data_IF_527202206166
#
_entry.id   IF_527202206166
#
_cell.length_a   1.000
_cell.length_b   1.000
_cell.length_c   1.000
_cell.angle_alpha   90.00
_cell.angle_beta   90.00
_cell.angle_gamma   90.00
#
_symmetry.space_group_name_H-M   'P 1'
#
loop_
_entity.id
_entity.type
_entity.pdbx_description
1 polymer ?
#
# COMPACT_ATOMS: atom_id res chain seq x y z
N UNK A 1 -1.55 -20.98 -17.57
CA UNK A 1 -0.91 -19.43 -17.35
C UNK A 1 -0.15 -19.16 -16.96
N UNK A 2 0.86 -17.95 -17.41
CA UNK A 2 1.99 -17.38 -16.66
C UNK A 2 1.52 -15.97 -16.05
N UNK A 3 1.39 -15.35 -15.47
CA UNK A 3 1.86 -14.59 -14.72
C UNK A 3 2.69 -13.58 -14.23
N UNK A 4 2.85 -12.51 -14.79
CA UNK A 4 4.10 -11.45 -14.38
C UNK A 4 3.80 -10.38 -12.84
N UNK A 5 3.82 -10.79 -12.05
CA UNK A 5 3.83 -9.32 -10.81
C UNK A 5 5.16 -8.40 -10.74
N UNK A 6 5.05 -7.76 -10.81
CA UNK A 6 5.86 -6.22 -10.90
C UNK A 6 5.69 -5.71 -9.22
N UNK A 7 7.27 -5.91 -9.02
CA UNK A 7 7.63 -5.42 -7.22
C UNK A 7 8.45 -6.34 -6.78
N UNK A 8 9.04 -6.08 -5.72
CA UNK A 8 10.01 -6.58 -4.82
C UNK A 8 9.78 -7.01 -3.23
N UNK A 9 8.20 -6.10 -3.07
CA UNK A 9 7.85 -6.06 -1.67
C UNK A 9 7.27 -7.47 -1.04
N UNK A 10 6.48 -7.14 0.34
CA UNK A 10 5.80 -7.85 1.13
C UNK A 10 3.92 -8.25 0.10
N UNK A 11 3.90 -6.98 -0.44
CA UNK A 11 2.85 -7.11 -1.29
C UNK A 11 2.39 -7.18 -2.59
N UNK A 12 4.18 -7.36 -3.12
CA UNK A 12 4.57 -8.14 -4.06
C UNK A 12 4.19 -9.95 -3.92
N UNK A 13 5.29 -10.36 -2.43
CA UNK A 13 5.13 -11.78 -2.41
C UNK A 13 3.79 -12.33 -2.16
N UNK A 14 2.85 -11.55 -1.62
CA UNK A 14 1.42 -11.65 -0.84
C UNK A 14 0.87 -12.23 -2.54
N UNK A 15 0.62 -10.86 -3.23
CA UNK A 15 0.02 -11.35 -4.45
C UNK A 15 0.22 -12.28 -5.00
N UNK A 16 1.88 -12.44 -5.79
CA UNK A 16 2.08 -13.75 -6.27
C UNK A 16 1.91 -15.06 -5.53
N UNK A 17 1.88 -15.06 -4.35
CA UNK A 17 1.81 -16.19 -2.93
C UNK A 17 0.04 -16.82 -3.28
N UNK A 18 -0.54 -16.12 -3.68
CA UNK A 18 -2.37 -15.82 -3.65
C UNK A 18 -2.73 -16.15 -5.27
N UNK A 19 -1.71 -15.69 -6.18
CA UNK A 19 -1.99 -16.19 -7.64
C UNK A 19 -1.20 -17.72 -8.31
N UNK A 20 -0.56 -18.19 -7.18
CA UNK A 20 -0.15 -19.30 -7.52
C UNK A 20 -0.75 -20.15 -6.92
N UNK A 21 -1.90 -20.12 -6.43
CA UNK A 21 -3.07 -21.07 -5.92
C UNK A 21 -3.74 -21.49 -6.87
N UNK A 22 -3.75 -20.47 -7.62
CA UNK A 22 -4.41 -21.09 -9.02
C UNK A 22 -4.14 -21.86 -10.08
N UNK A 23 -4.84 -23.38 -9.72
CA UNK A 23 -4.67 -24.49 -10.53
C UNK A 23 -3.66 -24.28 -12.10
N UNK A 24 -4.58 -23.36 -12.72
CA UNK A 24 -4.43 -23.38 -14.59
C UNK A 24 -3.05 -22.23 -14.43
N UNK A 25 -2.49 -21.04 -13.39
CA UNK A 25 -1.39 -20.80 -13.39
C UNK A 25 -0.04 -21.60 -13.42
N UNK A 26 0.59 -21.81 -14.57
CA UNK A 26 1.71 -22.78 -14.48
C UNK A 26 3.07 -22.04 -14.13
N UNK A 27 3.19 -20.66 -14.01
CA UNK A 27 4.43 -19.65 -13.27
C UNK A 27 3.80 -18.74 -13.15
N UNK A 28 4.77 -18.02 -11.87
CA UNK A 28 4.24 -16.69 -11.58
C UNK A 28 5.87 -16.12 -11.45
N UNK A 29 6.00 -15.13 -12.57
CA UNK A 29 7.23 -14.44 -12.38
C UNK A 29 7.22 -13.38 -11.54
N UNK A 30 8.08 -12.61 -10.94
CA UNK A 30 7.97 -11.42 -9.93
C UNK A 30 9.46 -10.95 -10.69
N UNK A 31 8.88 -9.64 -10.79
CA UNK A 31 10.06 -8.44 -11.50
C UNK A 31 10.39 -7.33 -10.20
N UNK A 32 11.12 -7.47 -9.96
CA UNK A 32 12.63 -8.09 -9.71
C UNK A 32 12.34 -9.20 -8.22
N UNK A 33 11.42 -9.01 -7.88
CA UNK A 33 11.24 -9.84 -7.16
C UNK A 33 12.45 -10.20 -5.21
N UNK A 34 12.16 -10.76 -4.83
CA UNK A 34 13.24 -11.38 -3.23
C UNK A 34 13.48 -12.63 -3.11
N UNK A 35 14.04 -12.80 -2.05
CA UNK A 35 14.79 -14.21 -1.32
C UNK A 35 13.41 -15.34 -1.29
N UNK A 36 12.29 -14.74 -0.58
CA UNK A 36 10.86 -15.11 -0.82
C UNK A 36 10.18 -16.01 -1.77
N UNK A 37 10.25 -15.08 -2.69
CA UNK A 37 9.47 -15.65 -4.60
C UNK A 37 10.11 -15.87 -5.03
N UNK A 38 12.19 -15.98 -4.48
CA UNK A 38 13.04 -16.85 -5.13
C UNK A 38 13.13 -18.83 -4.58
N UNK A 39 12.92 -18.82 -3.78
CA UNK A 39 12.91 -19.81 -3.13
C UNK A 39 11.52 -20.78 -3.10
N UNK A 40 10.53 -19.89 -3.85
CA UNK A 40 8.79 -20.62 -3.75
C UNK A 40 8.82 -21.60 -5.37
N UNK A 41 8.76 -22.53 -5.35
CA UNK A 41 8.94 -23.44 -6.31
C UNK A 41 7.87 -22.97 -7.18
N UNK A 42 6.66 -22.53 -7.06
CA UNK A 42 5.72 -21.92 -8.12
C UNK A 42 5.98 -20.63 -8.83
N UNK A 43 6.98 -19.87 -8.38
CA UNK A 43 7.57 -18.71 -8.49
C UNK A 43 9.04 -18.57 -9.26
N UNK A 44 9.26 -17.29 -10.06
CA UNK A 44 10.73 -17.19 -10.59
C UNK A 44 10.80 -15.68 -10.68
N UNK A 45 11.54 -14.99 -10.16
CA UNK A 45 12.00 -14.21 -10.30
C UNK A 45 12.83 -13.75 -11.36
N UNK A 46 12.49 -12.43 -11.73
CA UNK A 46 13.00 -11.58 -13.08
C UNK A 46 13.65 -10.49 -12.72
N UNK A 47 14.82 -10.42 -12.92
CA UNK A 47 15.38 -9.28 -12.12
C UNK A 47 15.44 -8.22 -13.46
N UNK A 48 14.23 -7.29 -13.54
CA UNK A 48 14.08 -6.61 -14.55
C UNK A 48 13.66 -5.32 -13.77
N UNK A 49 13.67 -4.31 -14.23
CA UNK A 49 12.73 -2.94 -13.55
C UNK A 49 12.27 -1.89 -14.93
N UNK A 50 13.25 -2.13 -15.54
CA UNK A 50 13.03 -1.44 -16.99
C UNK A 50 11.64 -1.95 -17.22
N UNK A 51 10.93 -0.33 -17.60
CA UNK A 51 9.96 -0.92 -18.29
C UNK A 51 9.79 -1.36 -19.79
N UNK A 52 10.20 -0.78 -20.76
CA UNK A 52 10.80 -1.55 -21.70
C UNK A 52 11.42 -3.19 -21.94
N UNK A 53 12.29 -3.43 -21.33
CA UNK A 53 12.66 -4.51 -21.20
C UNK A 53 11.74 -5.39 -20.52
N UNK A 54 10.82 -4.80 -19.45
CA UNK A 54 9.47 -5.68 -19.07
C UNK A 54 8.81 -6.35 -19.69
N UNK A 55 8.28 -4.66 -20.69
CA UNK A 55 7.25 -5.54 -21.86
C UNK A 55 8.10 -6.35 -22.65
N UNK A 56 9.00 -6.51 -23.47
CA UNK A 56 9.98 -7.21 -24.31
C UNK A 56 10.31 -8.83 -23.39
N UNK A 57 10.28 -8.90 -22.46
CA UNK A 57 9.88 -10.28 -21.67
C UNK A 57 8.72 -10.74 -21.52
N UNK A 58 7.52 -10.08 -21.48
CA UNK A 58 6.10 -10.29 -20.82
C UNK A 58 5.70 -10.75 -22.59
N UNK A 59 6.37 -10.13 -23.57
CA UNK A 59 5.86 -10.79 -25.11
C UNK A 59 6.66 -12.04 -25.74
N UNK A 60 7.90 -12.18 -24.93
CA UNK A 60 8.88 -13.53 -25.09
C UNK A 60 8.34 -14.64 -24.29
N UNK A 61 7.97 -14.06 -23.38
CA UNK A 61 7.22 -15.48 -22.13
C UNK A 61 5.73 -16.01 -22.26
N UNK A 62 5.03 -15.09 -23.63
CA UNK A 62 3.67 -14.90 -23.48
C UNK A 62 2.80 -14.74 -21.90
N UNK A 63 3.04 -13.60 -21.49
CA UNK A 63 2.67 -13.35 -20.02
C UNK A 63 1.62 -13.19 -20.34
N UNK A 64 0.65 -13.81 -19.70
CA UNK A 64 -1.29 -13.81 -19.89
C UNK A 64 -1.58 -12.55 -19.37
N UNK A 65 -1.41 -12.14 -18.19
CA UNK A 65 -1.77 -10.74 -17.65
C UNK A 65 -0.64 -10.58 -16.54
N UNK A 66 -0.52 -8.95 -16.72
CA UNK A 66 0.48 -8.60 -15.30
C UNK A 66 -0.09 -8.24 -14.02
N UNK A 67 0.18 -7.96 -12.96
CA UNK A 67 -0.35 -7.34 -11.91
C UNK A 67 1.17 -6.22 -11.73
N UNK A 68 0.34 -5.14 -11.59
CA UNK A 68 1.69 -3.92 -11.03
C UNK A 68 1.23 -3.68 -9.43
N UNK A 69 2.59 -3.84 -8.53
CA UNK A 69 2.68 -3.73 -7.13
C UNK A 69 2.62 -2.54 -6.30
N UNK A 70 4.10 -1.83 -7.14
CA UNK A 70 4.38 -0.55 -6.84
C UNK A 70 4.01 0.40 -7.36
N UNK A 71 3.92 1.89 -6.89
CA UNK A 71 3.64 2.93 -7.41
C UNK A 71 4.09 3.35 -8.44
N UNK A 72 5.66 3.62 -8.33
CA UNK A 72 6.79 3.94 -9.63
C UNK A 72 6.73 3.60 -10.80
N UNK A 73 6.25 1.89 -10.99
CA UNK A 73 6.23 1.94 -12.66
C UNK A 73 4.36 2.05 -12.69
N UNK A 74 3.77 2.30 -12.47
CA UNK A 74 2.21 3.36 -12.35
C UNK A 74 2.73 4.46 -12.68
N UNK A 75 3.85 5.25 -12.32
CA UNK A 75 3.72 6.45 -12.30
C UNK A 75 4.59 6.79 -13.54
N UNK A 76 5.27 6.17 -13.85
CA UNK A 76 6.27 5.88 -15.08
C UNK A 76 5.04 5.40 -16.40
N UNK A 77 4.03 5.12 -16.06
CA UNK A 77 3.35 4.39 -17.46
C UNK A 77 3.61 3.34 -17.70
N UNK A 78 3.97 2.31 -17.22
CA UNK A 78 3.96 0.54 -17.13
C UNK A 78 2.58 0.28 -18.00
N UNK A 79 1.70 0.53 -17.83
CA UNK A 79 0.20 0.41 -17.70
C UNK A 79 -0.19 0.82 -19.03
N UNK A 80 -0.05 1.97 -19.54
CA UNK A 80 -0.05 2.29 -20.65
C UNK A 80 1.14 1.52 -21.82
N UNK A 81 2.32 1.83 -21.90
CA UNK A 81 3.27 0.96 -22.61
C UNK A 81 2.84 -0.41 -23.17
N UNK A 82 2.47 -1.60 -21.85
CA UNK A 82 1.68 -3.06 -21.91
C UNK A 82 0.19 -2.98 -22.91
N UNK A 83 -0.56 -1.91 -22.27
CA UNK A 83 -1.95 -2.19 -23.01
C UNK A 83 -1.74 -1.42 -24.62
N UNK A 84 -0.50 -0.61 -24.79
CA UNK A 84 -0.27 -0.11 -26.41
C UNK A 84 0.40 -1.09 -27.08
N UNK A 85 0.87 -2.38 -26.68
CA UNK A 85 1.14 -3.71 -27.08
C UNK A 85 0.30 -4.54 -27.20
N UNK A 86 -0.80 -4.30 -27.09
CA UNK A 86 -1.90 -5.26 -26.62
C UNK A 86 -2.14 -6.48 -25.39
N UNK A 87 -1.02 -6.23 -24.40
CA UNK A 87 -0.84 -6.90 -23.14
C UNK A 87 -1.73 -6.50 -21.91
N UNK A 88 -2.39 -7.59 -21.58
CA UNK A 88 -3.25 -7.40 -20.56
C UNK A 88 -2.38 -7.17 -19.13
N UNK A 89 -2.97 -5.95 -18.05
CA UNK A 89 -2.60 -5.48 -17.45
C UNK A 89 -3.39 -4.68 -16.44
N UNK A 90 -3.12 -5.48 -15.00
CA UNK A 90 -4.42 -4.44 -14.33
C UNK A 90 -3.32 -3.58 -13.44
N UNK A 91 -3.73 -2.49 -13.54
CA UNK A 91 -3.63 -1.14 -12.92
C UNK A 91 -4.00 0.01 -13.70
N UNK A 92 -3.60 1.32 -13.10
CA UNK A 92 -3.96 2.75 -13.92
C UNK A 92 -3.11 3.22 -14.40
N UNK A 93 -3.38 3.90 -15.80
CA UNK A 93 -2.86 4.67 -16.66
C UNK A 93 -1.66 5.73 -15.58
N UNK A 94 -0.82 5.67 -16.28
CA UNK A 94 -0.04 6.93 -15.94
C UNK A 94 -1.03 8.19 -15.63
N UNK A 95 -1.99 8.99 -16.55
CA UNK A 95 -2.73 9.91 -16.37
C UNK A 95 -3.77 9.61 -14.70
N UNK A 96 -4.11 8.75 -14.65
CA UNK A 96 -5.17 8.06 -13.52
C UNK A 96 -4.44 7.53 -11.87
N UNK A 97 -3.12 7.68 -12.73
CA UNK A 97 -1.88 7.68 -11.18
C UNK A 97 -1.69 8.79 -10.27
N UNK A 98 -1.77 9.84 -11.48
CA UNK A 98 -1.78 11.10 -10.85
C UNK A 98 -2.53 11.01 -9.33
N UNK A 99 -3.47 10.25 -9.14
CA UNK A 99 -4.47 10.37 -7.75
C UNK A 99 -3.41 10.03 -6.47
N UNK A 100 -1.97 9.79 -6.90
CA UNK A 100 -1.11 8.86 -6.00
C UNK A 100 -0.11 9.79 -6.09
N UNK A 101 0.23 9.99 -7.51
CA UNK A 101 1.86 10.91 -7.51
C UNK A 101 1.55 12.19 -7.68
N UNK A 102 0.48 12.87 -7.32
CA UNK A 102 0.38 14.13 -6.88
C UNK A 102 -0.84 14.37 -6.78
N UNK A 103 -0.79 14.92 -4.76
CA UNK A 103 -1.40 15.29 -3.94
C UNK A 103 -2.13 16.51 -4.06
N UNK A 104 -1.44 17.74 -4.91
CA UNK A 104 -2.34 18.50 -5.69
C UNK A 104 -2.96 18.27 -6.60
N UNK A 105 -2.75 17.43 -7.61
CA UNK A 105 -4.01 16.94 -8.60
C UNK A 105 -5.39 16.04 -7.64
N UNK A 106 -4.68 15.75 -6.85
CA UNK A 106 -5.69 14.26 -5.85
C UNK A 106 -7.00 15.78 -5.04
N UNK A 107 -6.03 16.54 -4.29
CA UNK A 107 -6.99 17.29 -3.90
C UNK A 107 -7.49 18.20 -4.62
N UNK A 108 -7.42 18.57 -6.00
CA UNK A 108 -8.29 19.49 -6.89
C UNK A 108 -9.24 18.92 -7.35
N UNK A 109 -9.05 17.61 -7.78
CA UNK A 109 -9.85 16.33 -8.05
C UNK A 109 -10.78 16.10 -6.92
N UNK A 110 -10.61 15.74 -5.80
CA UNK A 110 -11.28 15.81 -4.59
C UNK A 110 -12.42 17.01 -4.26
N UNK A 111 -11.72 18.05 -4.75
CA UNK A 111 -12.88 19.16 -4.32
C UNK A 111 -13.87 19.92 -5.68
N UNK A 112 -13.12 19.64 -6.98
CA UNK A 112 -14.16 19.48 -8.24
C UNK A 112 -14.96 18.37 -7.93
N UNK A 113 -15.10 17.44 -7.14
CA UNK A 113 -16.00 16.13 -7.47
C UNK A 113 -16.39 16.27 -6.43
N UNK A 114 -16.87 17.12 -5.11
CA UNK A 114 -17.01 17.21 -3.99
C UNK A 114 -16.95 15.76 -3.12
N UNK A 115 -15.57 15.41 -3.20
CA UNK A 115 -15.44 13.89 -2.30
C UNK A 115 -14.53 14.93 -0.78
N UNK A 116 -15.34 13.89 0.11
CA UNK A 116 -14.80 14.72 1.16
C UNK A 116 -13.05 13.96 1.90
N UNK A 117 -12.82 15.30 2.28
CA UNK A 117 -10.98 16.03 2.24
C UNK A 117 -11.25 16.52 3.14
N UNK A 118 -9.64 16.62 3.34
CA UNK A 118 -9.50 18.00 4.86
C UNK A 118 -9.35 19.28 3.74
N UNK A 119 -9.37 20.64 5.04
CA UNK A 119 -9.05 22.01 4.08
C UNK A 119 -7.82 21.90 3.76
N UNK A 120 -7.70 22.36 2.50
CA UNK A 120 -5.85 22.56 2.42
C UNK A 120 -5.82 23.91 1.38
N UNK A 121 -4.26 23.93 1.37
CA UNK A 121 -4.20 24.86 0.31
C UNK A 121 -2.55 24.28 -0.09
N UNK A 122 -2.37 25.11 -1.34
CA UNK A 122 -0.64 24.51 -2.36
C UNK A 122 0.44 25.39 -2.47
N UNK A 123 1.29 25.43 -2.21
CA UNK A 123 2.36 26.15 -1.61
C UNK A 123 3.51 25.67 -2.82
N UNK A 124 4.20 26.62 -3.80
CA UNK A 124 5.81 26.42 -4.29
C UNK A 124 6.52 27.26 -3.98
N UNK A 125 6.15 28.54 -2.76
CA UNK A 125 6.89 29.52 -2.13
C UNK A 125 6.73 29.53 -0.88
N UNK A 126 7.95 29.44 -0.16
CA UNK A 126 8.26 29.19 1.29
C UNK A 126 7.30 30.02 2.09
N UNK A 127 7.43 31.36 1.73
CA UNK A 127 7.42 32.59 2.49
C UNK A 127 5.81 32.29 2.55
N UNK A 128 4.93 32.33 1.60
CA UNK A 128 3.40 31.86 1.72
C UNK A 128 3.42 30.79 2.24
N UNK A 129 3.67 29.84 2.45
CA UNK A 129 3.47 28.64 3.10
C UNK A 129 3.67 28.93 4.46
N UNK A 130 4.84 29.61 4.79
CA UNK A 130 5.08 30.08 6.62
C UNK A 130 3.79 30.62 6.96
N UNK A 131 3.66 31.68 5.87
CA UNK A 131 2.29 33.06 5.88
C UNK A 131 0.79 32.52 6.24
N UNK A 132 0.60 31.27 5.58
CA UNK A 132 -0.28 30.27 5.62
C UNK A 132 -0.37 29.64 7.27
N UNK A 133 0.41 28.31 7.30
CA UNK A 133 0.65 28.27 8.78
C UNK A 133 0.51 29.04 9.93
N UNK A 134 1.02 30.09 10.06
CA UNK A 134 1.42 31.58 11.13
C UNK A 134 -0.25 31.87 11.05
N UNK A 135 -1.41 31.81 10.32
CA UNK A 135 -2.65 32.22 9.93
C UNK A 135 -3.44 31.01 10.44
N UNK A 136 -3.49 29.74 10.14
CA UNK A 136 -3.95 28.74 10.71
C UNK A 136 -3.61 27.84 11.74
N UNK A 137 -2.65 27.80 12.35
CA UNK A 137 -1.93 27.34 13.49
C UNK A 137 -1.49 26.26 13.39
N UNK A 138 -1.61 25.62 14.48
CA UNK A 138 -0.92 24.15 14.98
C UNK A 138 -2.47 23.47 16.11
N UNK A 139 -2.41 22.14 15.86
CA UNK A 139 -1.87 21.23 14.57
C UNK A 139 -2.34 21.49 13.04
N UNK A 140 -1.15 21.02 12.66
CA UNK A 140 -1.49 21.02 10.72
C UNK A 140 -0.61 19.88 10.26
N UNK A 141 -0.96 19.89 9.17
CA UNK A 141 -0.16 18.49 8.08
C UNK A 141 0.64 19.69 7.17
N UNK A 142 1.96 18.85 7.08
CA UNK A 142 2.81 19.39 5.75
C UNK A 142 3.31 18.05 4.46
N UNK A 143 2.80 18.25 3.52
CA UNK A 143 2.78 16.76 2.72
C UNK A 143 3.65 17.63 1.54
N UNK A 144 4.53 16.65 0.99
CA UNK A 144 5.39 16.83 -0.33
C UNK A 144 4.52 16.47 -0.81
N UNK A 145 4.28 17.24 -2.60
CA UNK A 145 3.30 16.79 -3.50
C UNK A 145 3.88 15.49 -4.12
N UNK A 146 4.87 15.15 -4.62
CA UNK A 146 5.42 13.82 -5.01
C UNK A 146 5.50 12.67 -4.21
N UNK A 147 5.87 11.39 -5.40
CA UNK A 147 6.46 10.50 -3.93
C UNK A 147 7.54 10.43 -3.45
N UNK A 148 7.21 10.50 -2.33
CA UNK A 148 8.59 10.86 -1.19
C UNK A 148 8.55 9.37 -0.11
N UNK A 149 7.85 8.09 -0.77
CA UNK A 149 8.56 7.09 0.36
C UNK A 149 7.65 7.25 1.84
N UNK A 150 6.53 7.90 1.77
CA UNK A 150 6.32 7.80 3.64
C UNK A 150 6.84 9.18 3.83
N UNK A 151 8.37 10.17 3.89
CA UNK A 151 8.78 10.50 4.32
C UNK A 151 8.57 11.77 3.38
N UNK A 152 7.54 12.05 3.10
CA UNK A 152 6.78 13.29 2.65
C UNK A 152 5.82 14.04 3.37
N UNK A 153 5.24 13.55 4.58
CA UNK A 153 4.21 13.93 5.46
C UNK A 153 4.99 14.50 6.67
N UNK A 154 4.77 15.84 7.12
CA UNK A 154 4.66 15.62 8.47
C UNK A 154 3.63 16.12 9.59
N UNK A 155 3.28 15.67 9.97
CA UNK A 155 2.08 16.00 11.37
C UNK A 155 2.76 16.75 12.32
N UNK A 156 2.67 18.04 12.21
CA UNK A 156 3.20 19.14 12.89
C UNK A 156 2.05 19.26 14.07
N UNK A 157 2.43 19.01 15.51
CA UNK A 157 1.67 19.37 16.80
C UNK A 157 1.72 20.59 17.27
N UNK A 158 2.95 21.48 16.46
CA UNK A 158 3.06 23.12 16.72
C UNK A 158 3.82 23.67 15.60
N UNK A 159 3.41 24.72 15.64
CA UNK A 159 3.76 25.69 14.35
C UNK A 159 5.49 26.00 14.53
N UNK A 160 6.14 25.38 14.89
CA UNK A 160 7.51 25.42 14.76
C UNK A 160 7.77 24.03 14.17
N UNK A 161 7.37 23.01 14.47
CA UNK A 161 7.50 21.58 13.30
C UNK A 161 6.56 21.97 12.17
N UNK A 162 6.21 22.44 11.59
CA UNK A 162 5.44 23.29 10.65
C UNK A 162 6.30 24.38 9.73
N UNK A 163 7.04 24.70 10.51
CA UNK A 163 7.60 25.81 9.69
C UNK A 163 8.86 24.87 9.64
N UNK A 164 9.72 24.29 10.28
CA UNK A 164 10.79 23.55 9.87
C UNK A 164 10.50 22.88 8.49
N UNK A 165 9.02 21.95 8.98
CA UNK A 165 8.83 21.35 7.75
C UNK A 165 9.00 21.71 5.97
N UNK A 166 8.05 22.91 6.32
CA UNK A 166 8.16 23.71 5.19
C UNK A 166 9.40 24.33 4.43
N UNK A 167 10.87 24.58 5.56
CA UNK A 167 11.81 24.52 4.90
C UNK A 167 12.76 23.49 4.48
N UNK A 168 12.76 22.46 5.44
CA UNK A 168 12.95 21.20 4.10
C UNK A 168 12.59 20.73 3.42
N UNK A 169 11.34 20.95 2.80
CA UNK A 169 10.90 20.41 1.89
C UNK A 169 11.13 21.16 0.50
N UNK A 170 10.46 22.74 0.63
CA UNK A 170 10.91 23.99 0.22
C UNK A 170 12.35 25.09 -0.30
N UNK A 171 12.54 24.67 0.74
CA UNK A 171 13.69 26.00 0.76
C UNK A 171 14.91 24.97 1.04
N UNK A 172 15.31 23.95 1.57
CA UNK A 172 16.36 23.05 1.16
C UNK A 172 16.11 22.06 0.53
N UNK A 173 14.96 21.78 -0.10
CA UNK A 173 15.08 20.93 -1.40
C UNK A 173 15.31 19.72 -0.86
N UNK A 174 15.09 19.09 0.13
CA UNK A 174 15.42 17.54 0.64
C UNK A 174 14.87 16.88 0.04
N UNK A 175 13.78 16.68 -0.46
CA UNK A 175 13.08 15.97 -1.16
C UNK A 175 13.30 16.30 -2.78
N UNK A 176 14.27 16.70 -3.42
CA UNK A 176 14.53 16.91 -4.84
C UNK A 176 12.88 17.41 -5.32
N UNK A 177 12.67 16.81 -6.40
CA UNK A 177 11.35 17.20 -7.38
C UNK A 177 10.06 16.76 -6.46
N UNK A 178 10.45 15.69 -5.86
CA UNK A 178 8.67 15.55 -5.01
C UNK A 178 8.45 16.79 -3.92
N UNK A 179 9.33 17.48 -3.15
CA UNK A 179 9.61 18.52 -2.84
C UNK A 179 9.48 19.84 -2.82
N UNK A 180 9.39 20.32 -4.44
CA UNK A 180 9.16 21.21 -5.74
C UNK A 180 7.58 21.91 -5.05
N UNK A 181 7.00 21.38 -4.46
CA UNK A 181 5.69 22.03 -3.89
C UNK A 181 5.39 20.85 -2.18
N UNK A 182 4.29 21.48 -2.02
CA UNK A 182 3.84 21.82 -0.48
C UNK A 182 2.58 21.70 -0.41
N UNK A 183 1.37 20.83 -0.08
CA UNK A 183 0.05 20.34 0.11
C UNK A 183 -0.18 21.13 1.54
N UNK A 184 -0.59 22.32 2.10
CA UNK A 184 -0.65 22.10 3.81
C UNK A 184 -2.51 21.90 4.23
N UNK A 185 -2.71 20.83 4.88
CA UNK A 185 -3.86 20.13 5.57
C UNK A 185 -4.24 20.47 6.44
N UNK A 186 -5.83 20.78 7.02
CA UNK A 186 -6.01 20.36 8.17
C UNK A 186 -5.83 19.36 8.70
N UNK A 187 -5.14 19.21 10.16
CA UNK A 187 -4.92 17.82 10.81
C UNK A 187 -6.49 16.98 11.55
N UNK A 188 -6.99 16.17 10.62
CA UNK A 188 -8.05 15.27 10.92
C UNK A 188 -7.42 14.36 12.39
N UNK A 189 -8.86 14.67 12.98
CA UNK A 189 -8.61 13.58 14.13
C UNK A 189 -9.74 12.06 13.81
N UNK A 190 -9.71 11.18 14.50
CA UNK A 190 -10.74 9.94 14.36
C UNK A 190 -9.80 8.36 14.47
N UNK A 191 -10.42 7.79 13.61
CA UNK A 191 -9.56 6.56 13.49
C UNK A 191 -9.01 6.34 11.48
N UNK A 192 -8.06 5.94 11.62
CA UNK A 192 -7.55 5.97 10.07
C UNK A 192 -7.89 4.23 9.53
N UNK A 193 -8.67 4.36 8.22
CA UNK A 193 -8.68 2.75 7.71
C UNK A 193 -8.85 2.99 6.48
N UNK A 194 -8.18 1.53 6.14
CA UNK A 194 -7.85 1.87 4.30
C UNK A 194 -8.57 1.02 3.97
N UNK A 195 -9.64 1.42 2.64
CA UNK A 195 -10.56 0.75 2.25
C UNK A 195 -10.01 0.99 0.97
N UNK A 196 -9.73 -0.36 -0.03
CA UNK A 196 -9.39 -0.44 -0.98
C UNK A 196 -10.46 -1.12 -1.71
N UNK A 197 -10.53 -0.99 -2.94
CA UNK A 197 -11.39 -1.24 -3.99
C UNK A 197 -10.54 -2.20 -5.38
N UNK A 198 -10.84 -2.85 -6.20
CA UNK A 198 -11.01 -3.11 -7.65
C UNK A 198 -11.62 -2.11 -8.53
N UNK A 199 -11.47 -1.80 -9.22
CA UNK A 199 -12.05 -1.10 -10.56
C UNK A 199 -11.94 -1.61 -12.14
N UNK A 200 -12.81 -1.27 -12.55
CA UNK A 200 -12.04 -1.85 -13.95
C UNK A 200 -12.81 -0.48 -15.58
N UNK A 201 -13.01 0.76 -14.74
CA UNK A 201 -13.30 1.91 -15.41
C UNK A 201 -14.51 2.44 -15.07
N UNK A 202 -15.26 1.32 -14.37
CA UNK A 202 -17.12 1.88 -14.06
C UNK A 202 -17.35 0.86 -13.43
N UNK A 203 -17.01 -0.28 -12.86
CA UNK A 203 -17.58 -1.14 -11.83
C UNK A 203 -16.44 -1.01 -10.63
N UNK A 204 -17.09 -1.26 -9.25
CA UNK A 204 -16.14 -1.17 -8.56
C UNK A 204 -16.33 -2.79 -7.49
N UNK A 205 -15.31 -3.63 -7.37
CA UNK A 205 -15.99 -4.02 -6.15
C UNK A 205 -14.73 -4.09 -5.10
N UNK A 206 -15.43 -4.04 -4.05
CA UNK A 206 -14.68 -3.59 -2.40
C UNK A 206 -14.08 -4.82 -2.49
N UNK A 207 -12.62 -4.77 -1.67
CA UNK A 207 -11.71 -5.68 -1.09
C UNK A 207 -12.10 -5.18 0.53
N UNK A 208 -11.54 -6.51 1.24
CA UNK A 208 -11.72 -6.16 2.79
C UNK A 208 -10.99 -5.17 3.13
N UNK A 209 -12.05 -4.78 4.06
CA UNK A 209 -10.74 -3.59 4.82
C UNK A 209 -9.77 -3.91 5.14
N UNK A 210 -9.13 -2.47 6.25
CA UNK A 210 -7.81 -3.00 6.97
C UNK A 210 -7.38 -2.08 7.84
N UNK A 211 -6.30 -2.20 8.72
CA UNK A 211 -6.15 -0.52 9.40
C UNK A 211 -4.74 -1.18 9.87
N UNK A 212 -3.64 0.03 9.68
CA UNK A 212 -2.31 -0.06 9.38
C UNK A 212 -2.00 0.60 10.69
N UNK A 213 -0.38 0.08 11.06
CA UNK A 213 0.46 1.29 12.69
C UNK A 213 1.66 1.73 11.34
N UNK A 214 1.55 3.01 11.57
CA UNK A 214 2.38 3.67 10.79
C UNK A 214 3.59 4.15 11.65
N UNK A 215 3.43 4.17 12.76
CA UNK A 215 5.03 4.65 13.73
C UNK A 215 5.65 3.11 14.25
N UNK A 216 7.02 3.80 13.84
CA UNK A 216 8.02 3.13 14.24
C UNK A 216 7.48 1.86 15.67
N UNK A 217 7.29 2.53 16.86
CA UNK A 217 7.43 2.12 18.21
C UNK A 217 5.68 1.70 18.55
N UNK A 218 5.94 0.70 20.13
CA UNK A 218 4.84 0.80 20.36
C UNK A 218 3.93 1.99 21.16
N UNK A 219 2.74 1.78 21.16
CA UNK A 219 1.95 3.00 21.34
C UNK A 219 1.89 4.05 20.70
N UNK A 220 2.09 4.00 19.11
CA UNK A 220 2.19 4.80 18.07
C UNK A 220 3.26 6.23 18.54
N UNK A 221 4.22 5.90 18.46
CA UNK A 221 5.79 6.71 19.09
C UNK A 221 6.85 6.78 17.86
N UNK A 222 7.24 7.45 18.17
CA UNK A 222 8.45 7.33 17.23
C UNK A 222 8.48 7.82 15.61
N UNK A 223 9.36 8.04 14.54
CA UNK A 223 9.11 8.64 13.51
C UNK A 223 8.15 7.39 12.49
N UNK A 224 7.18 8.17 11.64
CA UNK A 224 6.63 7.50 11.18
C UNK A 224 7.13 6.58 9.82
N UNK A 225 6.38 5.60 9.18
CA UNK A 225 7.19 4.23 8.40
C UNK A 225 6.30 3.75 7.74
N UNK A 226 6.87 3.47 6.54
CA UNK A 226 5.77 2.89 5.79
C UNK A 226 5.00 1.81 5.80
N UNK A 227 4.56 1.85 7.50
CA UNK A 227 3.48 0.70 7.90
C UNK A 227 4.60 -0.64 8.82
N UNK A 228 4.19 -0.56 9.82
CA UNK A 228 4.49 -1.61 11.35
C UNK A 228 3.87 -2.90 11.14
N UNK A 229 2.51 -3.02 10.65
CA UNK A 229 1.99 -3.86 10.86
C UNK A 229 0.23 -3.47 10.64
N UNK A 230 -0.79 -4.60 10.19
CA UNK A 230 -1.65 -3.99 9.60
C UNK A 230 -2.90 -5.40 10.36
N UNK A 231 -3.96 -4.85 9.79
CA UNK A 231 -5.04 -6.51 10.32
C UNK A 231 -6.16 -6.30 9.57
N UNK A 232 -7.00 -7.46 9.42
CA UNK A 232 -8.14 -7.22 8.74
C UNK A 232 -9.34 -7.78 9.12
N UNK A 233 -10.55 -7.51 8.96
CA UNK A 233 -11.06 -6.47 8.53
C UNK A 233 -11.09 -5.89 9.54
N UNK A 234 -11.12 -4.09 9.35
CA UNK A 234 -11.03 -3.09 10.32
C UNK A 234 -12.66 -2.96 10.70
N UNK A 235 -12.27 -2.87 12.31
CA UNK A 235 -13.76 -3.09 13.09
C UNK A 235 -14.53 -1.09 13.05
N UNK A 236 -13.72 -0.80 12.61
CA UNK A 236 -13.62 0.53 12.59
C UNK A 236 -14.81 0.76 11.26
N UNK A 237 -14.21 0.18 10.52
CA UNK A 237 -15.65 0.21 9.42
C UNK A 237 -16.54 -0.58 9.39
N UNK A 238 -17.91 -0.07 10.32
CA UNK A 238 -18.84 -0.68 9.67
C UNK A 238 -20.01 -0.98 8.75
N UNK A 239 -20.95 -1.29 8.80
CA UNK A 239 -21.71 -1.61 7.68
C UNK A 239 -21.94 -0.64 6.83
N UNK A 240 -22.19 0.87 8.07
CA UNK A 240 -22.96 1.92 7.50
C UNK A 240 -21.58 3.17 6.92
N UNK A 241 -20.10 2.79 7.74
CA UNK A 241 -19.45 3.11 7.27
C UNK A 241 -18.73 2.95 5.57
N UNK A 242 -19.09 1.61 6.04
CA UNK A 242 -18.32 0.57 4.47
C UNK A 242 -19.80 1.51 2.96
N UNK A 243 -20.56 1.61 3.81
CA UNK A 243 -22.09 2.01 2.49
C UNK A 243 -21.50 3.68 2.06
N UNK A 244 -21.15 4.45 3.04
CA UNK A 244 -20.80 5.92 3.21
C UNK A 244 -20.00 5.94 2.20
N UNK A 245 -18.81 5.01 2.91
CA UNK A 245 -17.31 5.29 2.19
C UNK A 245 -17.27 4.88 0.37
N UNK A 246 -18.33 4.05 -0.04
CA UNK A 246 -18.91 3.79 -0.83
C UNK A 246 -19.29 5.18 -1.92
N UNK A 247 -20.46 5.11 -1.66
CA UNK A 247 -21.21 6.61 -1.88
C UNK A 247 -20.58 7.47 -2.13
N UNK A 248 -19.73 8.23 -1.01
CA UNK A 248 -19.05 9.34 -0.92
C UNK A 248 -17.68 9.73 -1.12
N UNK A 249 -17.17 8.35 -1.62
CA UNK A 249 -15.51 8.46 -1.82
C UNK A 249 -15.40 7.83 -3.19
N UNK A 250 -15.85 6.47 -3.32
CA UNK A 250 -15.25 5.86 -4.04
C UNK A 250 -16.12 5.69 -5.54
N UNK A 251 -16.96 5.89 -5.37
CA UNK A 251 -17.93 6.17 -6.55
C UNK A 251 -18.25 7.45 -6.83
N UNK A 252 -17.87 8.10 -6.36
CA UNK A 252 -17.41 9.66 -6.88
C UNK A 252 -15.61 10.03 -7.49
N UNK A 253 -15.73 8.98 -7.09
CA UNK A 253 -14.08 9.09 -7.68
C UNK A 253 -13.63 8.32 -8.92
N UNK A 254 -14.55 7.35 -9.35
CA UNK A 254 -14.41 6.21 -10.44
C UNK A 254 -15.02 7.28 -11.06
N UNK A 255 -16.62 7.56 -11.22
CA UNK A 255 -17.32 8.34 -11.84
C UNK A 255 -16.48 9.50 -12.09
N UNK A 256 -16.00 10.55 -11.58
CA UNK A 256 -15.17 11.48 -11.61
C UNK A 256 -13.90 11.88 -12.82
N UNK A 257 -13.31 10.37 -12.31
CA UNK A 257 -11.85 10.49 -13.36
C UNK A 257 -12.62 9.64 -15.18
N UNK A 258 -13.56 9.38 -15.13
CA UNK A 258 -14.41 8.48 -16.16
C UNK A 258 -14.79 10.10 -17.01
N UNK A 259 -15.64 10.92 -16.19
CA UNK A 259 -15.95 12.16 -16.40
C UNK A 259 -14.79 13.36 -16.72
N UNK A 260 -13.89 13.09 -16.11
CA UNK A 260 -12.59 13.74 -16.68
C UNK A 260 -12.00 13.03 -17.92
N UNK A 261 -12.21 12.09 -18.12
CA UNK A 261 -11.86 11.74 -19.74
C UNK A 261 -10.54 10.78 -19.32
N UNK A 262 -10.31 10.58 -18.03
CA UNK A 262 -8.65 9.51 -17.40
C UNK A 262 -9.80 8.55 -16.82
N UNK A 263 -9.99 7.33 -17.11
CA UNK A 263 -10.93 6.25 -16.16
C UNK A 263 -10.24 5.09 -15.71
N UNK A 264 -10.55 5.07 -15.02
CA UNK A 264 -9.61 4.50 -13.83
C UNK A 264 -9.83 3.33 -13.29
N UNK A 265 -8.74 2.21 -13.85
CA UNK A 265 -8.68 0.78 -13.98
C UNK A 265 -7.74 0.51 -12.80
N UNK A 266 -7.92 -0.58 -11.96
CA UNK A 266 -6.71 -1.12 -11.01
C UNK A 266 -7.23 -1.06 -9.71
N UNK A 267 -6.38 -1.12 -8.80
CA UNK A 267 -6.93 -1.13 -7.48
C UNK A 267 -6.96 0.31 -7.04
N UNK A 268 -7.85 0.53 -6.38
CA UNK A 268 -7.77 2.18 -5.44
C UNK A 268 -8.03 2.24 -4.23
N UNK A 269 -7.08 3.00 -3.26
CA UNK A 269 -6.69 2.69 -1.80
C UNK A 269 -7.23 4.13 -1.82
N UNK A 270 -7.99 4.17 -0.86
CA UNK A 270 -9.04 5.29 -0.30
C UNK A 270 -8.11 4.94 1.20
N UNK A 271 -7.61 6.13 1.53
CA UNK A 271 -6.79 6.19 3.38
C UNK A 271 -8.05 7.13 3.97
N UNK A 272 -9.25 6.38 4.70
CA UNK A 272 -9.98 7.47 5.23
C UNK A 272 -10.06 7.62 6.62
N UNK A 273 -10.30 8.78 7.30
CA UNK A 273 -9.89 9.40 8.61
C UNK A 273 -11.92 9.59 9.24
N UNK A 274 -12.23 8.28 9.78
CA UNK A 274 -13.55 8.08 10.60
C UNK A 274 -13.60 8.77 11.90
N UNK A 275 -14.38 10.41 11.77
CA UNK A 275 -14.70 10.79 13.38
C UNK A 275 -15.69 9.99 13.91
N UNK A 276 -15.59 10.40 15.56
CA UNK A 276 -16.77 9.61 16.57
C UNK A 276 -17.77 9.67 15.87
N UNK A 277 -17.98 11.05 15.21
CA UNK A 277 -19.61 11.16 15.23
C UNK A 277 -19.97 10.63 13.93
N UNK A 278 -19.02 9.66 12.81
CA UNK A 278 -19.59 8.62 11.91
C UNK A 278 -19.34 9.71 10.44
N UNK A 279 -18.89 10.91 10.49
CA UNK A 279 -18.30 11.42 9.43
C UNK A 279 -17.11 10.89 8.90
N UNK A 280 -16.40 11.04 7.67
CA UNK A 280 -15.41 10.32 6.95
C UNK A 280 -14.90 11.11 6.42
N UNK A 281 -13.31 11.50 6.06
CA UNK A 281 -12.84 12.19 4.96
C UNK A 281 -11.49 11.73 4.47
N UNK A 282 -11.49 11.75 2.99
CA UNK A 282 -10.25 11.26 2.80
C UNK A 282 -9.25 11.68 2.80
N UNK A 283 -8.06 11.18 3.36
CA UNK A 283 -6.90 11.56 3.62
C UNK A 283 -6.20 11.64 2.23
N UNK A 284 -5.68 10.34 1.80
CA UNK A 284 -5.13 10.47 0.05
C UNK A 284 -5.73 9.03 -0.39
N UNK A 285 -5.64 9.02 -1.90
CA UNK A 285 -5.75 7.90 -2.41
C UNK A 285 -4.45 7.15 -2.45
N UNK A 286 -4.15 5.81 -2.95
CA UNK A 286 -3.24 5.09 -3.15
C UNK A 286 -3.51 4.65 -4.58
N UNK A 287 -2.92 4.40 -5.70
CA UNK A 287 -3.29 3.95 -6.62
C UNK A 287 -3.07 2.47 -7.47
N UNK A 288 -2.74 1.56 -5.79
CA UNK A 288 -2.08 -0.01 -5.68
C UNK A 288 -2.57 -0.39 -3.92
N UNK A 289 -2.70 -1.59 -4.01
CA UNK A 289 -2.47 -2.25 -2.55
C UNK A 289 -1.92 -1.61 -2.00
N UNK A 290 -2.25 -1.63 -0.44
CA UNK A 290 -1.34 -1.12 0.67
C UNK A 290 -0.48 -2.02 0.94
N UNK A 291 0.60 -1.76 1.51
CA UNK A 291 1.98 -2.59 2.09
C UNK A 291 2.14 -1.94 3.56
N UNK A 292 1.88 -2.51 4.52
CA UNK A 292 1.69 -4.14 5.05
C UNK A 292 0.01 -4.72 4.46
N UNK A 293 -0.87 -4.00 4.15
CA UNK A 293 -2.14 -4.31 4.17
C UNK A 293 -2.43 -5.78 3.24
N UNK A 294 -2.10 -5.56 1.86
CA UNK A 294 -2.02 -6.82 1.10
C UNK A 294 -1.86 -8.15 1.84
N UNK A 295 -0.82 -8.53 2.51
CA UNK A 295 -0.67 -9.80 3.51
C UNK A 295 -1.64 -10.46 4.41
N UNK A 296 -2.56 -9.38 5.24
CA UNK A 296 -3.77 -10.22 5.69
C UNK A 296 -4.62 -9.95 5.03
N UNK A 297 -4.92 -9.03 3.89
CA UNK A 297 -5.76 -8.85 2.85
C UNK A 297 -6.08 -10.20 2.23
N UNK A 298 -5.06 -10.57 1.22
CA UNK A 298 -4.52 -11.97 0.43
C UNK A 298 -5.12 -13.09 1.30
N UNK A 299 -4.70 -13.41 2.72
CA UNK A 299 -4.73 -14.48 3.62
C UNK A 299 -6.19 -14.32 4.19
N UNK A 300 -6.97 -13.61 3.72
CA UNK A 300 -8.47 -13.74 3.86
C UNK A 300 -9.15 -14.09 3.05
N UNK A 301 -8.74 -13.36 1.50
CA UNK A 301 -9.18 -13.85 0.52
C UNK A 301 -9.50 -15.34 0.04
N UNK A 302 -10.92 -15.95 -0.20
CA UNK A 302 -10.95 -17.26 -0.42
C UNK A 302 -11.24 -17.12 -1.92
N UNK A 303 -11.71 -15.99 -2.58
CA UNK A 303 -12.43 -16.17 -4.03
C UNK A 303 -10.49 -16.40 -4.77
N UNK A 304 -10.39 -17.20 -6.00
CA UNK A 304 -9.48 -16.76 -7.18
C UNK A 304 -8.97 -15.63 -7.55
N UNK A 305 -7.70 -15.22 -6.82
CA UNK A 305 -7.67 -13.45 -7.57
C UNK A 305 -7.54 -13.79 -8.95
N UNK A 306 -6.78 -14.48 -9.29
CA UNK A 306 -6.32 -14.31 -11.24
C UNK A 306 -8.08 -13.74 -11.57
N UNK A 307 -8.99 -15.00 -11.24
CA UNK A 307 -10.54 -14.53 -12.02
C UNK A 307 -11.04 -13.16 -11.63
N UNK A 308 -10.90 -12.12 -10.10
CA UNK A 308 -10.87 -11.31 -9.77
C UNK A 308 -10.48 -9.97 -11.10
N UNK A 309 -9.05 -10.32 -11.33
CA UNK A 309 -7.88 -9.67 -11.80
C UNK A 309 -8.58 -9.78 -13.47
N UNK A 310 -9.03 -11.38 -14.02
CA UNK A 310 -9.48 -11.24 -15.36
C UNK A 310 -11.06 -10.61 -15.67
N UNK A 311 -11.68 -10.11 -14.19
CA UNK A 311 -12.64 -9.14 -14.65
C UNK A 311 -12.75 -8.46 -14.72
N UNK A 312 -11.74 -7.68 -13.95
CA UNK A 312 -11.29 -6.44 -13.82
C UNK A 312 -10.91 -5.77 -15.28
N UNK A 313 -10.04 -6.58 -15.83
CA UNK A 313 -8.94 -5.97 -17.08
C UNK A 313 -10.05 -6.17 -18.32
N UNK A 314 -11.38 -7.02 -18.37
CA UNK A 314 -12.38 -7.40 -19.13
C UNK A 314 -13.56 -6.16 -19.20
N UNK A 315 -13.57 -5.88 -17.63
CA UNK A 315 -14.68 -4.62 -17.68
C UNK A 315 -15.89 -4.88 -17.27
N UNK A 316 -15.69 -6.75 -16.56
CA UNK A 316 -16.86 -7.21 -16.22
C UNK A 316 -16.66 -7.67 -14.74
N UNK A 317 -16.49 -6.77 -13.53
CA UNK A 317 -16.48 -6.96 -12.29
C UNK A 317 -17.46 -6.49 -11.64
N UNK A 318 -18.99 -5.87 -12.21
CA UNK A 318 -20.13 -6.03 -11.87
C UNK A 318 -20.88 -7.99 -12.10
N UNK A 319 -19.92 -8.79 -12.86
CA UNK A 319 -19.98 -10.38 -12.57
C UNK A 319 -19.25 -11.00 -11.60
N UNK A 320 -18.51 -10.16 -10.84
CA UNK A 320 -17.74 -10.89 -9.93
C UNK A 320 -17.72 -10.74 -8.04
N UNK A 321 -18.00 -11.42 -7.68
CA UNK A 321 -18.05 -11.81 -6.16
C UNK A 321 -16.76 -11.99 -5.48
N UNK A 322 -16.30 -11.17 -4.33
CA UNK A 322 -15.40 -12.00 -3.78
C UNK A 322 -15.64 -12.00 -2.38
N UNK A 323 -15.44 -13.87 -1.70
CA UNK A 323 -15.52 -14.46 -0.53
C UNK A 323 -14.35 -13.93 0.13
N UNK A 324 -14.75 -14.12 1.21
CA UNK A 324 -13.70 -13.44 2.25
C UNK A 324 -13.59 -14.81 3.30
N UNK A 325 -12.36 -15.40 4.14
CA UNK A 325 -12.53 -15.77 5.13
C UNK A 325 -13.03 -15.16 6.70
N UNK A 326 -13.93 -15.51 7.46
CA UNK A 326 -14.72 -14.34 8.34
C UNK A 326 -13.64 -14.44 9.80
N UNK A 327 -12.28 -15.31 9.81
CA UNK A 327 -11.23 -14.68 10.46
C UNK A 327 -10.48 -13.50 10.74
N UNK A 328 -10.25 -13.10 11.27
CA UNK A 328 -9.40 -11.70 11.09
C UNK A 328 -7.78 -12.47 10.65
N UNK A 329 -6.97 -11.25 9.63
CA UNK A 329 -5.60 -11.81 9.81
C UNK A 329 -5.46 -10.55 10.09
N UNK A 330 -3.79 -10.85 10.95
CA UNK A 330 -2.81 -9.35 11.46
C UNK A 330 -1.59 -9.95 10.90
N UNK A 331 -1.00 -8.59 10.30
CA UNK A 331 0.70 -8.59 9.89
C UNK A 331 1.45 -8.23 10.65
N UNK A 332 2.36 -8.49 11.14
CA UNK A 332 3.32 -8.32 12.10
C UNK A 332 4.49 -7.93 11.27
N UNK A 333 5.26 -6.65 10.76
CA UNK A 333 6.40 -6.18 9.95
C UNK A 333 7.66 -6.18 11.22
N UNK A 334 8.79 -7.02 10.50
CA UNK A 334 9.71 -6.55 10.91
C UNK A 334 10.87 -6.03 10.05
N UNK A 335 11.62 -5.15 10.24
CA UNK A 335 12.21 -4.40 9.60
C UNK A 335 13.76 -4.34 10.50
N UNK A 336 15.37 -3.76 9.25
CA UNK A 336 16.10 -3.91 9.73
C UNK A 336 16.68 -2.90 10.52
N UNK A 337 17.74 -3.27 10.92
CA UNK A 337 18.40 -2.01 11.74
C UNK A 337 18.62 -0.93 11.10
N UNK A 338 18.07 0.64 11.99
CA UNK A 338 18.01 1.86 11.63
C UNK A 338 17.08 2.52 10.60
N UNK A 339 16.20 1.83 10.10
CA UNK A 339 15.18 1.99 9.87
C UNK A 339 14.06 2.53 11.24
N UNK A 340 13.97 4.39 9.94
CA UNK A 340 13.25 4.33 8.84
C UNK A 340 14.31 5.01 8.08
N UNK A 341 15.44 5.19 8.54
CA UNK A 341 16.28 6.21 7.93
C UNK A 341 17.57 4.92 6.75
N UNK A 342 18.34 5.11 6.48
CA UNK A 342 19.23 4.07 6.33
C UNK A 342 19.41 2.95 6.60
N UNK A 343 18.36 1.50 6.11
CA UNK A 343 18.81 1.01 6.77
C UNK A 343 19.96 0.10 6.30
N UNK A 344 20.74 -0.84 7.72
CA UNK A 344 21.89 -1.65 7.78
C UNK A 344 21.13 -2.96 6.76
N UNK A 345 22.13 -3.46 5.80
CA UNK A 345 22.01 -4.71 4.72
C UNK A 345 22.82 -6.30 5.35
N UNK A 346 22.44 -7.01 4.60
CA UNK A 346 23.50 -8.15 4.69
C UNK A 346 23.14 -8.75 5.86
N UNK A 347 22.48 -8.03 7.01
CA UNK A 347 22.06 -9.14 7.85
C UNK A 347 21.95 -10.41 7.96
N UNK A 348 22.06 -11.92 8.30
CA UNK A 348 21.20 -13.01 7.77
C UNK A 348 20.53 -13.18 8.52
N UNK A 349 19.72 -14.16 8.15
CA UNK A 349 18.11 -14.15 8.69
C UNK A 349 17.46 -15.80 8.75
N UNK A 350 17.82 -15.97 10.33
CA UNK A 350 17.39 -17.49 11.27
C UNK A 350 16.32 -17.57 11.25
N UNK A 351 15.76 -19.01 11.67
CA UNK A 351 15.04 -19.11 12.06
C UNK A 351 13.08 -19.12 11.54
N UNK A 352 13.62 -18.74 9.93
CA UNK A 352 12.71 -19.00 9.16
C UNK A 352 12.05 -20.50 8.85
N UNK A 353 10.17 -20.28 9.28
CA UNK A 353 9.38 -21.89 8.91
C UNK A 353 9.45 -22.30 7.89
N UNK A 354 9.38 -23.62 7.47
CA UNK A 354 9.26 -24.54 6.61
C UNK A 354 8.20 -24.61 5.84
N UNK A 355 6.95 -24.34 6.86
CA UNK A 355 5.62 -24.59 6.71
C UNK A 355 4.99 -23.93 7.79
N UNK A 356 3.70 -23.31 8.07
CA UNK A 356 2.82 -23.26 8.96
C UNK A 356 1.66 -23.09 8.31
N UNK A 357 0.57 -23.20 9.06
CA UNK A 357 -0.71 -23.65 9.35
C UNK A 357 -1.41 -22.18 10.16
N UNK A 358 -2.22 -21.99 9.03
CA UNK A 358 -3.17 -20.88 8.92
C UNK A 358 -1.83 -19.62 8.93
N UNK A 359 -0.71 -19.68 8.93
CA UNK A 359 0.01 -18.50 9.05
C UNK A 359 1.09 -18.42 7.84
N UNK A 360 2.13 -17.58 7.38
CA UNK A 360 2.40 -16.76 6.75
C UNK A 360 3.58 -15.68 6.76
N UNK A 361 5.04 -16.33 6.27
CA UNK A 361 6.40 -15.09 5.98
C UNK A 361 6.19 -14.74 5.04
N UNK A 362 5.93 -13.74 4.70
CA UNK A 362 5.76 -12.50 3.36
C UNK A 362 7.22 -12.04 3.94
N UNK A 363 8.26 -12.10 2.44
CA UNK A 363 9.26 -11.52 2.42
C UNK A 363 8.74 -10.05 1.81
N UNK A 364 9.73 -9.32 2.18
CA UNK A 364 10.22 -7.82 1.63
C UNK A 364 11.60 -7.31 1.13
N UNK A 365 12.21 -7.05 2.06
CA UNK A 365 13.74 -6.63 1.79
C UNK A 365 14.53 -7.82 1.94
N UNK A 366 14.63 -8.31 1.49
CA UNK A 366 15.33 -9.81 1.49
C UNK A 366 16.28 -10.50 0.34
N UNK A 367 17.32 -10.73 -0.30
CA UNK A 367 17.80 -11.77 -0.91
C UNK A 367 18.33 -13.05 -0.72
N UNK A 368 18.54 -13.84 -1.65
CA UNK A 368 19.17 -14.55 -1.45
C UNK A 368 21.00 -13.95 -2.03
N UNK A 369 21.73 -14.63 -0.65
CA UNK A 369 23.32 -13.87 -0.84
C UNK A 369 24.20 -15.85 0.12
N UNK A 370 25.13 -16.50 -1.08
CA UNK A 370 25.50 -17.40 -0.60
C UNK A 370 24.43 -18.41 0.19
N UNK A 371 23.75 -18.99 -0.65
CA UNK A 371 22.57 -19.70 -0.06
C UNK A 371 21.74 -19.33 1.22
N UNK A 372 21.80 -18.43 1.51
CA UNK A 372 21.48 -17.61 2.97
C UNK A 372 20.51 -16.68 2.17
N UNK A 373 19.40 -16.50 3.19
CA UNK A 373 18.59 -15.19 3.34
C UNK A 373 18.94 -13.89 3.94
N UNK A 374 19.12 -12.98 3.72
CA UNK A 374 19.86 -12.01 4.25
C UNK A 374 19.24 -10.66 3.90
N UNK A 375 18.65 -9.70 5.12
CA UNK A 375 18.08 -8.14 4.78
C UNK A 375 18.51 -7.20 3.50
N UNK A 376 18.01 -7.00 2.82
CA UNK A 376 18.19 -6.03 1.79
C UNK A 376 17.22 -4.83 1.41
N UNK A 377 16.84 -4.73 2.41
CA UNK A 377 15.69 -3.19 2.82
C UNK A 377 15.26 -2.94 3.86
N UNK A 378 14.55 -1.86 4.67
CA UNK A 378 14.38 -1.47 5.46
C UNK A 378 12.79 -2.16 6.36
N UNK A 379 11.84 -2.63 5.61
CA UNK A 379 11.14 -3.74 6.14
C UNK A 379 11.25 -4.65 5.16
N UNK A 380 11.62 -6.20 6.15
CA UNK A 380 12.25 -7.00 6.08
C UNK A 380 11.39 -8.59 5.47
N UNK A 381 10.40 -8.78 6.54
CA UNK A 381 9.71 -9.60 6.64
C UNK A 381 8.21 -9.00 7.20
N UNK A 382 7.21 -9.82 6.82
CA UNK A 382 5.83 -9.34 7.53
C UNK A 382 5.38 -10.97 7.87
N UNK A 383 5.16 -10.52 9.09
CA UNK A 383 4.75 -12.17 9.71
C UNK A 383 3.14 -12.52 9.91
N UNK A 384 2.13 -12.99 8.99
CA UNK A 384 0.75 -13.09 8.85
C UNK A 384 0.12 -14.23 9.31
N UNK A 385 -0.74 -13.51 9.65
CA UNK A 385 -1.39 -14.93 10.80
C UNK A 385 -3.04 -15.04 11.20
N UNK A 386 -3.59 -15.82 10.75
CA UNK A 386 -5.42 -15.96 11.10
C UNK A 386 -5.92 -16.13 12.20
N UNK A 387 -6.87 -15.79 13.13
CA UNK A 387 -7.65 -16.17 14.35
C UNK A 387 -8.76 -15.46 14.58
N UNK A 388 -9.56 -16.54 14.68
CA UNK A 388 -10.91 -16.46 15.40
C UNK A 388 -11.14 -14.42 15.66
N UNK A 389 -10.11 -14.39 16.66
CA UNK A 389 -10.57 -12.85 17.30
C UNK A 389 -8.98 -12.59 16.77
N UNK A 390 -8.57 -10.92 16.79
CA UNK A 390 -7.55 -10.23 16.32
C UNK A 390 -6.24 -10.94 17.37
N UNK A 391 -6.78 -10.82 18.73
CA UNK A 391 -6.16 -11.08 19.81
C UNK A 391 -5.37 -12.93 19.53
N UNK A 392 -6.24 -13.53 18.84
CA UNK A 392 -5.90 -14.78 18.35
C UNK A 392 -4.99 -14.84 17.36
N UNK A 393 -5.08 -14.11 16.86
CA UNK A 393 -4.36 -13.70 15.35
C UNK A 393 -3.25 -12.91 15.23
N UNK A 394 -3.06 -12.22 16.49
CA UNK A 394 -1.79 -11.42 17.35
C UNK A 394 -0.92 -12.47 17.63
N UNK A 395 -1.26 -13.26 18.92
CA UNK A 395 -0.86 -14.05 19.42
C UNK A 395 -0.25 -15.14 18.50
N UNK A 396 -0.69 -16.01 17.42
CA UNK A 396 -0.23 -16.68 16.48
C UNK A 396 1.03 -15.83 15.22
N UNK A 397 0.78 -14.82 15.39
CA UNK A 397 1.89 -13.82 14.44
C UNK A 397 2.83 -13.93 15.48
N UNK A 398 3.12 -13.39 16.36
CA UNK A 398 4.24 -13.21 17.72
C UNK A 398 4.81 -14.08 17.89
N UNK A 399 4.43 -15.51 18.11
CA UNK A 399 4.79 -16.87 18.20
C UNK A 399 5.66 -17.41 17.01
N UNK A 400 5.63 -16.82 16.01
CA UNK A 400 6.10 -17.07 14.54
C UNK A 400 7.71 -16.23 14.76
N UNK A 401 7.17 -14.63 14.75
CA UNK A 401 8.00 -13.63 14.89
C UNK A 401 9.14 -13.83 15.65
N UNK A 402 8.81 -14.59 17.13
CA UNK A 402 9.91 -14.82 18.22
C UNK A 402 10.70 -15.63 17.91
N UNK A 403 10.42 -16.67 17.11
CA UNK A 403 11.63 -17.75 16.07
C UNK A 403 12.50 -17.10 14.93
N UNK A 404 12.33 -15.94 14.49
CA UNK A 404 12.69 -15.52 13.51
C UNK A 404 13.80 -14.37 14.04
N UNK A 405 15.18 -14.84 13.65
CA UNK A 405 16.05 -13.64 14.44
C UNK A 405 17.42 -13.64 12.85
N UNK A 406 17.30 -12.20 13.34
CA UNK A 406 18.46 -11.00 12.63
C UNK A 406 18.95 -10.06 13.39
N UNK A 407 20.32 -9.65 13.13
CA UNK A 407 20.74 -8.39 14.01
C UNK A 407 20.57 -7.60 13.76
N UNK A 408 19.71 -6.54 15.01
CA UNK A 408 19.24 -5.43 14.86
C UNK A 408 17.77 -5.37 14.35
N UNK A 409 16.86 -6.58 14.23
CA UNK A 409 15.85 -6.30 13.92
C UNK A 409 14.58 -5.36 14.94
N UNK A 410 13.87 -4.64 14.01
CA UNK A 410 12.95 -3.88 15.20
C UNK A 410 11.59 -4.45 14.47
N UNK A 411 10.54 -5.05 15.58
CA UNK A 411 9.23 -4.63 15.64
C UNK A 411 8.65 -4.14 16.46
N UNK A 412 7.30 -3.55 16.32
CA UNK A 412 6.33 -3.49 17.28
C UNK A 412 5.92 -4.68 18.14
N UNK A 413 5.42 -4.94 19.20
CA UNK A 413 4.86 -5.94 19.99
C UNK A 413 3.06 -5.75 20.64
N UNK A 414 2.69 -4.31 20.12
CA UNK A 414 1.84 -4.22 20.24
C UNK A 414 0.43 -4.10 18.98
N UNK A 415 0.76 -4.72 18.07
CA UNK A 415 0.20 -4.68 16.74
C UNK A 415 -1.38 -5.46 16.66
N UNK A 416 -2.13 -4.36 16.20
CA UNK A 416 -3.71 -4.70 16.53
C UNK A 416 -4.32 -4.31 17.86
N UNK A 417 -3.06 -3.41 18.32
CA UNK A 417 -4.28 -2.99 20.41
C UNK A 417 -5.27 -2.31 20.33
N UNK A 418 -5.82 -1.76 18.65
CA UNK A 418 -7.32 -0.76 18.91
C UNK A 418 -7.77 -1.32 18.69
N UNK A 419 -7.99 -2.48 17.97
CA UNK A 419 -8.90 -3.82 17.80
C UNK A 419 -9.25 -4.67 18.83
N UNK A 420 -8.37 -4.41 19.53
CA UNK A 420 -8.59 -5.68 20.97
C UNK A 420 -8.82 -5.00 21.93
N UNK A 421 -9.15 -3.81 22.44
CA UNK A 421 -9.55 -2.66 23.26
C UNK A 421 -10.61 -2.02 23.68
N UNK A 422 -10.86 -2.30 21.81
CA UNK A 422 -12.74 -2.17 21.22
C UNK A 422 -13.58 -2.70 21.78
#
# INVERSE_FOLDING_TARGET
>A
MKILVIGSGGREHALAWKIAQNKEVSRVYVAPGNAGTATNPDMVNVPITDIDVLLAFAQKEQIYLTIVGPEAPLSKGVVDVFRAAGLKIFGPSKAAAQLESSKDFAKAFMLRHNIPTAAYATFTDAQKAHNYVSQQGAPIVIKADGLAAGKGVVVAMDEAEAHAAIDAMLADNKLGSAGSRVVIEEFLTGEEASFMVMVDGKNILPLATSQDHKRLLDGDQGPNTGGMGAYSPAPCVTPEIHAKALREVIRPTVEGMAKDGIPYTGFLYAGLMISPNGSIKTLEFNCRMGDPETQPIMMRLKTDFVTLAEHAVNGTLNLAEAEWDRRFALGVVMASHNYPNTPRLDDEITGLPSSLEDAQVFHAGTVLKDGKVVTSGGRVLCVTALGETVKFAQQKAYQVVDEIKFDGAQYRTDIGFRAIKG
#
